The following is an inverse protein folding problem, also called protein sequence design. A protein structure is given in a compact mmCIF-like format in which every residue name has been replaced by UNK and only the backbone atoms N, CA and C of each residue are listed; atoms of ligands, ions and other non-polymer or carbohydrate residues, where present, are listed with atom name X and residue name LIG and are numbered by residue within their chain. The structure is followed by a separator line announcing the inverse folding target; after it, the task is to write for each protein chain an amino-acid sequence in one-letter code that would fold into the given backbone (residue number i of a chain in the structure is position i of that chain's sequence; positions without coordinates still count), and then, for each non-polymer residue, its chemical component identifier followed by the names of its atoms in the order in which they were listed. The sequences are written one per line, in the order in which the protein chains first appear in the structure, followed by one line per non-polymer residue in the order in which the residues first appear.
data_IF_896410824949
#
_entry.id   IF_896410824949
#
_cell.length_a   1.000
_cell.length_b   1.000
_cell.length_c   1.000
_cell.angle_alpha   90.00
_cell.angle_beta   90.00
_cell.angle_gamma   90.00
#
_symmetry.space_group_name_H-M   'P 1'
#
loop_
_entity.id
_entity.type
_entity.pdbx_description
1 polymer ?
#
# COMPACT_ATOMS: atom_id res chain seq x y z
N UNK A 1 -16.03 -15.30 1.63
CA UNK A 1 -17.46 -15.56 1.29
C UNK A 1 -17.64 -14.33 1.50
N UNK A 2 -18.65 -13.78 0.22
CA UNK A 2 -19.57 -12.65 0.55
C UNK A 2 -19.89 -12.74 1.82
N UNK A 3 -19.92 -11.83 2.40
CA UNK A 3 -20.87 -11.69 4.11
C UNK A 3 -21.77 -10.60 3.04
N UNK A 4 -23.37 -11.27 3.40
CA UNK A 4 -24.26 -10.55 2.70
C UNK A 4 -24.47 -9.18 3.82
N UNK A 5 -24.26 -9.19 4.49
CA UNK A 5 -24.44 -8.31 5.79
C UNK A 5 -23.26 -6.46 5.33
N UNK A 6 -22.54 -6.81 4.68
CA UNK A 6 -21.45 -6.15 4.46
C UNK A 6 -22.25 -4.96 3.36
N UNK A 7 -23.43 -5.20 2.95
CA UNK A 7 -23.97 -4.43 1.82
C UNK A 7 -25.22 -3.87 2.09
N UNK A 8 -26.03 -4.52 3.24
CA UNK A 8 -27.15 -4.07 3.98
C UNK A 8 -27.60 -2.95 4.41
N UNK A 9 -28.70 -2.14 4.82
CA UNK A 9 -29.09 -1.09 5.62
C UNK A 9 -28.42 -0.78 6.81
N UNK A 10 -27.56 -1.09 7.58
CA UNK A 10 -27.00 -0.39 8.76
C UNK A 10 -25.64 0.45 7.52
N UNK A 11 -25.70 0.64 6.64
CA UNK A 11 -24.95 1.48 5.28
C UNK A 11 -24.63 2.63 5.79
N UNK A 12 -25.29 3.50 6.35
CA UNK A 12 -25.51 5.14 6.10
C UNK A 12 -24.16 5.23 7.28
N UNK A 13 -24.32 4.86 8.48
CA UNK A 13 -23.05 4.99 9.38
C UNK A 13 -21.91 4.33 9.09
N UNK A 14 -21.78 3.18 8.50
CA UNK A 14 -20.71 2.74 7.83
C UNK A 14 -19.36 3.54 6.31
N UNK A 15 -20.56 4.47 5.45
CA UNK A 15 -20.68 5.31 4.39
C UNK A 15 -19.83 6.48 5.07
N UNK A 16 -20.90 6.42 6.33
CA UNK A 16 -20.73 8.14 6.75
C UNK A 16 -18.82 8.20 7.46
N UNK A 17 -18.60 7.11 8.42
CA UNK A 17 -17.47 6.26 8.10
C UNK A 17 -16.09 6.48 7.60
N UNK A 18 -16.80 5.53 6.26
CA UNK A 18 -15.36 5.96 5.50
C UNK A 18 -15.44 7.12 4.60
N UNK A 19 -16.57 7.95 4.67
CA UNK A 19 -15.85 9.11 4.24
C UNK A 19 -15.53 9.97 4.65
N UNK A 20 -15.84 10.16 6.51
CA UNK A 20 -14.95 10.95 7.22
C UNK A 20 -13.42 10.05 7.70
N UNK A 21 -13.34 9.15 7.08
CA UNK A 21 -11.79 8.29 7.78
C UNK A 21 -11.47 7.93 9.12
N UNK A 22 -12.68 7.56 9.31
CA UNK A 22 -12.61 7.21 10.82
C UNK A 22 -13.01 5.73 10.93
N UNK A 23 -12.80 4.68 9.98
CA UNK A 23 -13.43 3.35 10.07
C UNK A 23 -11.90 3.03 10.62
N UNK A 24 -10.63 3.73 10.68
CA UNK A 24 -9.47 3.09 11.19
C UNK A 24 -9.23 2.92 12.78
N UNK A 25 -9.87 3.88 13.49
CA UNK A 25 -10.70 3.92 14.54
C UNK A 25 -11.42 2.43 15.49
N UNK A 26 -12.58 1.76 14.50
CA UNK A 26 -13.32 0.90 15.33
C UNK A 26 -14.41 1.36 14.20
N UNK A 27 -14.94 -0.03 14.22
CA UNK A 27 -16.14 -0.09 12.82
C UNK A 27 -15.98 -1.17 12.16
N UNK A 28 -17.26 -1.71 11.63
CA UNK A 28 -17.07 -2.59 10.49
C UNK A 28 -16.37 -2.47 9.12
N UNK A 29 -15.33 -3.50 8.38
CA UNK A 29 -14.84 -2.85 7.50
C UNK A 29 -15.95 -2.88 6.62
N UNK A 30 -16.73 -1.88 5.97
CA UNK A 30 -17.90 -2.20 5.29
C UNK A 30 -17.35 -2.69 3.68
N UNK A 31 -18.12 -2.17 2.41
CA UNK A 31 -17.75 -2.33 1.18
C UNK A 31 -16.44 -2.29 0.92
N UNK A 32 -15.96 -1.44 1.19
CA UNK A 32 -15.00 -0.54 0.91
C UNK A 32 -13.46 -0.55 2.09
N UNK A 33 -13.31 -1.73 1.64
CA UNK A 33 -12.44 -2.42 2.71
C UNK A 33 -10.99 -1.72 2.44
N UNK A 34 -10.55 -1.93 1.48
CA UNK A 34 -9.08 -1.05 1.46
C UNK A 34 -9.20 1.01 2.02
N UNK A 35 -10.34 1.25 2.55
CA UNK A 35 -10.41 2.47 3.42
C UNK A 35 -9.51 2.11 4.85
N UNK A 36 -9.06 1.15 5.56
CA UNK A 36 -8.93 1.14 6.62
C UNK A 36 -7.32 1.94 6.31
N UNK A 37 -6.95 1.65 5.31
CA UNK A 37 -5.07 2.09 5.73
C UNK A 37 -5.44 3.38 5.05
N UNK A 38 -6.39 4.00 4.42
CA UNK A 38 -6.15 5.70 4.26
C UNK A 38 -6.54 6.39 6.00
N UNK A 39 -7.16 5.70 6.06
CA UNK A 39 -7.86 6.27 7.74
C UNK A 39 -6.82 6.45 8.63
N UNK A 40 -5.65 5.37 8.59
CA UNK A 40 -4.38 5.58 9.64
C UNK A 40 -3.93 6.64 9.07
N UNK A 41 -3.31 6.27 7.82
CA UNK A 41 -2.65 7.56 7.23
C UNK A 41 -3.02 8.69 7.30
N UNK A 42 -4.06 9.37 7.30
CA UNK A 42 -4.94 10.79 7.95
C UNK A 42 -4.02 11.14 9.62
N UNK A 43 -4.54 10.13 10.19
CA UNK A 43 -4.10 10.10 11.67
C UNK A 43 -2.63 10.05 11.98
N UNK A 44 -1.92 8.91 11.36
CA UNK A 44 -0.24 9.56 11.37
C UNK A 44 -0.03 10.73 10.69
N UNK A 45 -0.42 11.85 9.40
CA UNK A 45 0.27 12.87 8.89
C UNK A 45 -1.01 13.99 9.86
N UNK A 46 -1.55 13.55 10.51
CA UNK A 46 -1.87 14.66 11.62
C UNK A 46 -0.86 14.99 12.99
N UNK A 47 -0.29 13.41 13.20
CA UNK A 47 0.26 12.71 14.32
C UNK A 47 1.67 13.59 13.92
N UNK A 48 2.35 13.84 12.86
CA UNK A 48 3.59 13.57 12.19
C UNK A 48 4.19 15.05 12.74
N UNK A 49 3.85 16.32 12.68
CA UNK A 49 4.28 17.84 13.27
C UNK A 49 4.76 17.13 14.97
N UNK A 50 3.64 16.53 15.56
CA UNK A 50 4.75 16.22 16.82
C UNK A 50 5.42 15.40 16.85
N UNK A 51 5.29 14.38 16.11
CA UNK A 51 6.68 13.13 15.75
C UNK A 51 7.59 13.71 15.85
N UNK A 52 8.22 14.21 14.72
CA UNK A 52 8.76 15.32 14.38
C UNK A 52 9.59 16.18 15.34
N UNK A 53 8.96 16.89 16.19
CA UNK A 53 9.61 17.46 17.39
C UNK A 53 9.77 16.38 18.81
N UNK A 54 9.49 15.46 18.45
CA UNK A 54 9.54 14.50 19.70
C UNK A 54 11.09 14.00 19.41
N UNK A 55 12.16 13.84 18.25
CA UNK A 55 12.82 13.21 17.89
C UNK A 55 12.74 11.75 17.02
N UNK A 56 13.28 10.84 16.52
CA UNK A 56 12.76 10.01 16.17
C UNK A 56 13.41 8.29 16.76
N UNK A 57 13.85 8.32 17.86
CA UNK A 57 14.24 7.44 18.48
C UNK A 57 13.29 7.03 19.25
N UNK A 58 12.44 7.57 20.25
CA UNK A 58 11.54 6.63 21.22
C UNK A 58 10.49 6.44 20.04
N UNK A 59 10.25 6.80 18.91
CA UNK A 59 9.20 6.59 18.11
C UNK A 59 9.41 5.14 17.36
N UNK A 60 10.91 4.63 17.07
CA UNK A 60 11.63 3.54 16.40
C UNK A 60 11.60 2.51 17.60
N UNK A 61 11.83 2.77 18.92
CA UNK A 61 11.49 1.95 19.77
C UNK A 61 10.44 1.23 19.97
N UNK A 62 9.61 2.01 19.89
CA UNK A 62 7.97 1.68 20.14
C UNK A 62 7.59 0.47 18.77
N UNK A 63 7.79 1.58 17.18
CA UNK A 63 7.64 0.13 16.21
C UNK A 63 8.26 -0.69 16.78
N UNK A 64 9.60 -1.03 17.02
CA UNK A 64 10.02 -2.46 17.06
C UNK A 64 9.61 -3.32 18.52
N UNK A 65 9.14 -2.43 19.68
CA UNK A 65 8.30 -3.00 20.77
C UNK A 65 7.30 -3.73 19.95
N UNK A 66 6.40 -2.63 18.96
CA UNK A 66 5.01 -3.06 18.28
C UNK A 66 5.57 -4.55 17.50
N UNK A 67 6.48 -4.29 16.42
CA UNK A 67 7.16 -5.38 15.67
C UNK A 67 7.27 -6.77 16.50
N UNK A 68 8.45 -6.82 17.71
CA UNK A 68 8.11 -8.13 18.50
C UNK A 68 7.30 -8.25 18.92
N UNK A 69 6.29 -7.76 19.15
CA UNK A 69 5.00 -8.18 20.05
C UNK A 69 4.16 -8.59 19.08
N UNK A 70 4.18 -8.58 17.64
CA UNK A 70 3.48 -9.11 16.71
C UNK A 70 4.27 -10.52 16.45
N UNK A 71 5.56 -10.36 16.11
CA UNK A 71 6.45 -11.39 15.82
C UNK A 71 6.22 -13.22 16.97
N UNK A 72 5.75 -12.27 18.32
CA UNK A 72 6.07 -13.44 19.88
C UNK A 72 4.11 -13.49 19.16
N UNK A 73 3.35 -13.17 18.95
CA UNK A 73 1.95 -13.23 19.51
C UNK A 73 1.07 -14.20 18.12
N UNK A 74 0.87 -13.46 16.87
CA UNK A 74 0.28 -13.78 15.85
C UNK A 74 0.84 -13.89 15.18
N UNK A 75 2.32 -13.44 14.58
CA UNK A 75 3.04 -13.12 13.75
C UNK A 75 2.46 -12.75 12.01
N UNK A 76 1.32 -12.42 12.20
CA UNK A 76 0.71 -11.48 10.92
C UNK A 76 0.24 -10.25 10.88
N UNK A 77 0.63 -9.60 9.89
CA UNK A 77 0.81 -8.52 9.67
C UNK A 77 -0.15 -7.66 9.51
N UNK A 78 -1.50 -8.83 8.61
CA UNK A 78 -2.63 -8.70 8.27
C UNK A 78 -3.51 -7.92 9.22
N UNK A 79 -3.39 -6.70 9.81
CA UNK A 79 -4.15 -6.48 10.83
C UNK A 79 -4.82 -4.67 10.20
N UNK A 80 -5.61 -4.96 10.21
CA UNK A 80 -6.64 -3.87 9.17
C UNK A 80 -7.78 -3.25 10.27
N UNK A 81 -8.15 -3.27 11.59
CA UNK A 81 -8.88 -2.77 12.49
C UNK A 81 -8.04 -2.84 13.70
N UNK A 82 -8.70 -2.28 15.16
CA UNK A 82 -7.98 -2.73 16.53
C UNK A 82 -6.77 -1.49 16.60
N UNK A 83 -5.87 -2.67 16.19
CA UNK A 83 -4.31 -1.69 16.46
C UNK A 83 -3.64 -1.50 15.20
N UNK A 84 -4.69 -1.01 14.06
CA UNK A 84 -4.44 -1.14 12.96
C UNK A 84 -3.38 0.67 13.04
N UNK A 85 -3.78 1.22 13.35
CA UNK A 85 -3.34 2.90 13.88
C UNK A 85 -1.74 2.47 14.20
N UNK A 86 -1.93 1.31 15.33
CA UNK A 86 -0.15 1.50 15.63
C UNK A 86 0.25 0.84 14.62
N UNK A 87 0.27 -0.26 13.98
CA UNK A 87 0.92 -0.74 12.87
C UNK A 87 1.43 0.10 11.87
N UNK A 88 0.42 1.16 11.47
CA UNK A 88 0.95 2.22 10.17
C UNK A 88 1.78 3.23 11.01
N UNK A 89 1.82 3.43 12.70
CA UNK A 89 2.53 4.73 13.21
C UNK A 89 3.88 3.90 13.22
N UNK A 90 4.05 2.90 13.47
CA UNK A 90 4.94 2.25 13.53
C UNK A 90 5.80 1.74 12.05
N UNK A 91 5.74 1.71 10.68
CA UNK A 91 5.85 2.06 9.22
C UNK A 91 6.07 3.69 9.42
N UNK A 92 5.44 4.20 9.67
CA UNK A 92 5.47 5.84 9.63
C UNK A 92 6.60 6.31 9.88
N UNK A 93 7.03 5.72 11.23
CA UNK A 93 8.62 6.30 12.41
C UNK A 93 9.50 5.60 11.65
N UNK A 94 9.87 4.42 11.07
CA UNK A 94 10.56 3.89 10.15
C UNK A 94 10.71 4.36 9.02
N UNK A 95 9.83 4.91 8.16
CA UNK A 95 10.15 5.99 7.61
C UNK A 95 10.49 7.18 7.93
N UNK A 96 10.10 8.17 8.95
CA UNK A 96 10.58 9.39 8.98
C UNK A 96 12.11 8.87 9.03
N UNK A 97 12.66 7.75 9.94
CA UNK A 97 14.11 7.68 10.04
C UNK A 97 14.92 7.37 8.68
N UNK A 98 14.38 6.62 7.73
CA UNK A 98 14.95 6.28 6.49
C UNK A 98 14.85 7.83 5.56
N UNK A 99 13.92 8.70 6.07
CA UNK A 99 13.82 10.37 5.34
C UNK A 99 15.14 11.39 5.82
N UNK A 100 15.33 11.05 7.31
CA UNK A 100 16.31 11.49 8.23
C UNK A 100 17.55 11.41 7.81
N UNK A 101 17.45 9.90 7.22
CA UNK A 101 19.01 9.16 6.91
C UNK A 101 19.13 9.42 5.68
N UNK A 102 18.13 10.00 4.44
CA UNK A 102 18.21 9.97 3.42
C UNK A 102 19.85 10.17 2.52
N UNK A 103 19.89 11.31 2.96
CA UNK A 103 21.11 12.05 2.33
C UNK A 103 22.30 11.01 2.41
N UNK A 104 22.72 10.36 3.50
CA UNK A 104 23.96 9.77 3.98
C UNK A 104 23.30 7.98 2.86
N UNK A 105 22.46 7.84 2.82
CA UNK A 105 21.84 6.53 2.25
C UNK A 105 22.26 6.47 0.67
N UNK A 106 21.87 7.95 0.45
CA UNK A 106 21.80 8.26 -1.29
C UNK A 106 23.60 8.21 -1.53
N UNK A 107 24.28 8.78 -0.82
CA UNK A 107 25.59 8.74 -1.06
C UNK A 107 26.12 7.50 -0.60
N UNK A 108 25.65 6.12 -0.58
CA UNK A 108 26.54 4.71 -0.13
C UNK A 108 26.91 4.48 -1.58
N UNK A 109 27.62 3.40 -1.85
CA UNK A 109 27.95 2.57 -2.62
C UNK A 109 27.44 1.43 -2.67
N UNK A 110 27.23 1.13 -2.02
CA UNK A 110 26.24 -0.42 -1.45
C UNK A 110 25.02 0.02 -2.02
N UNK A 111 24.37 0.67 -2.69
CA UNK A 111 22.91 0.70 -2.78
C UNK A 111 22.61 -0.84 -3.68
N UNK A 112 22.89 -1.04 -4.40
CA UNK A 112 22.54 -2.67 -5.16
C UNK A 112 22.39 -3.21 -4.44
N UNK A 113 23.45 -3.39 -3.18
CA UNK A 113 23.70 -4.64 -2.16
C UNK A 113 22.99 -4.88 -1.43
N UNK A 114 22.30 -3.57 -0.72
CA UNK A 114 20.98 -3.32 0.22
C UNK A 114 19.39 -3.88 -0.81
N UNK A 115 19.59 -3.17 -1.98
CA UNK A 115 18.88 -3.19 -2.31
C UNK A 115 18.20 -5.04 -3.15
N UNK A 116 19.68 -6.11 -3.54
CA UNK A 116 19.13 -7.07 -3.78
C UNK A 116 19.37 -7.69 -2.19
N UNK A 117 19.75 -7.73 -1.61
CA UNK A 117 19.51 -8.06 0.19
C UNK A 117 18.50 -7.84 0.65
N UNK A 118 17.68 -6.69 0.29
CA UNK A 118 16.22 -6.24 0.88
C UNK A 118 15.29 -7.62 -0.15
N UNK A 119 15.57 -7.32 -1.39
CA UNK A 119 14.17 -8.31 -2.14
C UNK A 119 14.35 -9.55 -1.85
N UNK A 120 15.49 -9.94 -1.58
CA UNK A 120 15.56 -11.67 -1.39
C UNK A 120 15.23 -11.66 -0.05
N UNK A 121 15.34 -10.99 0.91
CA UNK A 121 15.00 -11.48 2.45
C UNK A 121 13.47 -10.85 2.67
N UNK A 122 13.02 -10.26 1.56
CA UNK A 122 10.98 -9.68 1.53
C UNK A 122 10.72 -11.23 0.91
N UNK A 123 11.27 -11.80 -0.28
CA UNK A 123 10.96 -12.29 -0.90
C UNK A 123 10.49 -13.83 0.05
N UNK A 124 11.85 -14.21 0.87
CA UNK A 124 11.91 -15.61 1.40
C UNK A 124 11.03 -15.21 2.64
N UNK A 125 10.45 -14.03 3.09
CA UNK A 125 10.06 -13.98 4.47
C UNK A 125 8.28 -14.20 3.67
N UNK A 126 8.09 -13.45 2.68
CA UNK A 126 6.85 -13.78 2.28
C UNK A 126 6.66 -15.36 1.33
N UNK A 127 7.94 -16.06 1.34
CA UNK A 127 7.45 -17.61 0.31
C UNK A 127 7.57 -18.86 1.54
N UNK A 128 8.24 -18.06 2.81
CA UNK A 128 7.94 -18.90 4.02
C UNK A 128 6.51 -18.94 4.63
N UNK A 129 5.99 -18.16 4.60
CA UNK A 129 4.65 -17.26 5.11
C UNK A 129 4.81 -17.72 6.65
N UNK A 130 6.19 -17.73 7.38
CA UNK A 130 6.38 -18.54 8.66
C UNK A 130 5.73 -17.12 9.47
N UNK A 131 6.12 -15.83 9.36
CA UNK A 131 6.03 -14.65 10.19
C UNK A 131 5.68 -13.55 8.91
N UNK A 132 5.19 -13.03 8.97
CA UNK A 132 5.16 -11.70 8.20
C UNK A 132 6.21 -10.73 8.85
N UNK A 133 6.20 -10.55 9.81
CA UNK A 133 7.52 -9.30 10.67
C UNK A 133 8.54 -9.45 10.17
N UNK A 134 9.13 -10.69 9.45
CA UNK A 134 10.55 -10.80 8.86
C UNK A 134 10.25 -10.43 7.61
N UNK A 135 9.23 -10.35 6.81
CA UNK A 135 9.67 -9.44 5.98
C UNK A 135 10.07 -7.45 5.56
N UNK A 136 9.63 -6.94 7.05
CA UNK A 136 9.60 -6.08 7.50
C UNK A 136 11.80 -5.57 7.19
N UNK A 137 12.76 -6.09 7.41
CA UNK A 137 13.98 -5.79 7.55
C UNK A 137 14.02 -5.45 5.85
N UNK A 138 13.89 -6.44 5.37
CA UNK A 138 13.91 -6.73 3.58
C UNK A 138 13.04 -5.23 3.01
N UNK A 139 11.95 -4.78 3.45
CA UNK A 139 11.26 -3.37 2.91
C UNK A 139 12.03 -2.10 3.47
N UNK A 140 12.71 -2.40 4.86
CA UNK A 140 13.40 -1.50 5.35
C UNK A 140 14.67 -1.00 4.16
N UNK A 141 15.17 -2.23 3.51
CA UNK A 141 16.34 -1.85 2.63
C UNK A 141 15.70 -2.01 1.25
N UNK A 142 14.96 -2.29 0.96
CA UNK A 142 14.40 -1.85 -0.30
C UNK A 142 13.79 -0.42 -0.75
N UNK A 143 12.97 0.23 0.36
CA UNK A 143 12.88 1.94 0.59
C UNK A 143 13.75 2.51 0.77
N UNK A 144 14.94 2.45 1.36
CA UNK A 144 16.10 3.30 1.66
C UNK A 144 16.90 3.18 0.64
N UNK A 145 17.26 1.82 0.11
CA UNK A 145 18.20 2.30 -1.20
C UNK A 145 17.73 2.45 -2.36
N UNK A 146 16.66 2.20 -3.07
CA UNK A 146 15.39 2.60 -4.04
C UNK A 146 15.44 3.76 -4.50
N UNK A 147 14.52 4.63 -3.06
CA UNK A 147 14.72 6.11 -3.10
C UNK A 147 15.34 6.80 -3.82
N UNK A 148 16.71 6.68 -3.70
CA UNK A 148 17.70 7.74 -4.57
C UNK A 148 17.95 7.30 -6.39
N UNK A 149 17.20 6.71 -7.08
CA UNK A 149 16.57 6.08 -8.18
C UNK A 149 18.12 5.57 -8.99
N UNK A 150 19.27 5.45 -7.70
CA UNK A 150 19.88 4.61 -8.10
C UNK A 150 20.35 2.92 -8.09
N UNK A 151 21.20 2.05 -8.63
CA UNK A 151 21.38 0.71 -8.49
C UNK A 151 20.84 -0.19 -9.41
N UNK A 152 21.04 -1.37 -9.37
CA UNK A 152 20.80 -2.71 -9.83
C UNK A 152 19.04 -2.44 -10.05
N UNK A 153 18.49 -2.47 -9.23
CA UNK A 153 17.18 -2.48 -9.11
C UNK A 153 16.37 -1.25 -9.77
N UNK A 154 16.86 -0.37 -9.83
CA UNK A 154 16.19 0.78 -10.40
C UNK A 154 16.20 0.80 -11.90
N UNK A 155 17.30 -0.13 -12.85
CA UNK A 155 17.13 -0.42 -14.12
C UNK A 155 15.65 -0.55 -14.43
N UNK A 156 15.59 -2.29 -13.96
CA UNK A 156 14.41 -2.41 -14.67
C UNK A 156 12.52 -1.73 -14.25
N UNK A 157 13.06 -0.98 -12.90
CA UNK A 157 12.07 -0.36 -12.40
C UNK A 157 11.43 1.18 -13.31
N UNK A 158 12.47 1.27 -13.93
CA UNK A 158 11.89 2.20 -15.30
C UNK A 158 11.31 1.55 -16.18
N UNK A 159 11.38 0.76 -16.29
CA UNK A 159 10.82 -0.02 -17.86
C UNK A 159 9.08 0.15 -17.43
N UNK A 160 8.62 1.12 -18.93
CA UNK A 160 7.61 1.79 -18.71
C UNK A 160 6.54 1.39 -18.42
N UNK A 161 6.47 0.01 -18.34
CA UNK A 161 4.81 -1.07 -17.81
C UNK A 161 5.03 -1.24 -16.47
N UNK A 162 6.30 -1.15 -15.69
CA UNK A 162 6.50 -0.76 -14.08
C UNK A 162 6.11 0.58 -13.37
N UNK A 163 6.42 1.34 -14.20
CA UNK A 163 6.05 3.00 -14.22
C UNK A 163 4.34 3.08 -13.94
N UNK A 164 4.19 2.36 -15.09
CA UNK A 164 2.23 2.99 -15.68
C UNK A 164 1.89 1.90 -14.53
N UNK A 165 2.52 0.81 -13.68
CA UNK A 165 1.71 0.24 -12.77
C UNK A 165 2.01 1.15 -11.28
N UNK A 166 2.91 2.02 -11.41
CA UNK A 166 2.98 2.27 -10.07
C UNK A 166 2.35 3.48 -10.22
N UNK A 167 1.75 4.28 -11.45
CA UNK A 167 1.21 5.56 -11.82
C UNK A 167 -0.47 5.17 -11.76
N UNK A 168 -0.93 3.73 -11.99
CA UNK A 168 -2.27 3.30 -11.59
C UNK A 168 -2.21 2.51 -10.45
N UNK A 169 -1.54 2.67 -9.55
CA UNK A 169 -1.72 1.71 -8.55
C UNK A 169 -2.37 2.29 -7.18
N UNK A 170 -2.18 3.40 -7.23
CA UNK A 170 -3.65 3.92 -6.07
C UNK A 170 -4.80 3.64 -6.64
N UNK A 171 -5.58 3.66 -7.98
CA UNK A 171 -6.55 3.35 -8.41
C UNK A 171 -6.64 1.71 -8.21
N UNK A 172 -5.76 1.40 -8.87
CA UNK A 172 -5.62 -0.64 -8.20
C UNK A 172 -6.09 -0.71 -6.83
N UNK A 173 -5.28 0.12 -5.48
CA UNK A 173 -5.73 -0.74 -4.28
C UNK A 173 -7.39 0.06 -4.12
N UNK A 174 -7.78 1.04 -4.82
CA UNK A 174 -9.07 1.43 -4.56
C UNK A 174 -10.40 0.57 -5.41
N UNK A 175 -10.23 0.23 -6.17
CA UNK A 175 -11.13 -0.83 -6.83
C UNK A 175 -10.96 -2.25 -6.71
N UNK A 176 -9.35 -2.59 -6.91
CA UNK A 176 -9.99 -4.45 -6.40
C UNK A 176 -10.37 -5.30 -6.01
N UNK A 177 -10.82 -4.62 -4.68
CA UNK A 177 -11.63 -5.23 -3.61
C UNK A 177 -12.99 -5.08 -4.38
N UNK A 178 -14.11 -4.00 -4.37
CA UNK A 178 -14.94 -4.69 -4.87
C UNK A 178 -15.37 -4.90 -6.33
N UNK A 179 -14.26 -5.06 -7.18
CA UNK A 179 -14.21 -5.14 -8.59
C UNK A 179 -14.23 -6.97 -8.38
N UNK A 180 -12.93 -7.58 -7.66
CA UNK A 180 -13.05 -8.76 -7.73
C UNK A 180 -14.42 -9.58 -6.51
N UNK A 181 -14.89 -8.80 -5.61
CA UNK A 181 -15.67 -9.17 -4.85
C UNK A 181 -16.48 -9.46 -6.24
N UNK A 182 -17.11 -8.48 -6.84
CA UNK A 182 -18.44 -8.64 -7.73
C UNK A 182 -18.12 -9.68 -8.83
N UNK A 183 -16.45 -9.76 -9.33
CA UNK A 183 -16.45 -10.73 -10.17
C UNK A 183 -16.12 -12.17 -9.76
N UNK A 184 -16.61 -12.61 -8.41
CA UNK A 184 -16.30 -13.53 -7.44
C UNK A 184 -17.84 -14.64 -7.95
N UNK A 185 -18.63 -13.17 -7.78
CA UNK A 185 -20.19 -13.29 -8.05
C UNK A 185 -20.38 -13.88 -9.47
N UNK A 186 -20.44 -12.90 -10.24
CA UNK A 186 -20.78 -13.17 -11.80
C UNK A 186 -20.32 -14.18 -12.57
N UNK A 187 -18.67 -14.35 -11.99
CA UNK A 187 -17.94 -15.30 -12.65
C UNK A 187 -18.78 -16.94 -12.78
N UNK A 188 -19.09 -17.60 -11.69
CA UNK A 188 -19.65 -18.79 -11.44
C UNK A 188 -20.94 -18.32 -11.93
N UNK A 189 -21.46 -17.68 -12.37
CA UNK A 189 -22.80 -17.78 -13.38
C UNK A 189 -22.79 -17.53 -15.06
N UNK A 190 -21.42 -16.42 -15.11
CA UNK A 190 -21.14 -16.72 -16.81
C UNK A 190 -20.21 -17.77 -17.48
N UNK A 191 -19.04 -18.02 -16.77
CA UNK A 191 -18.45 -18.69 -17.19
C UNK A 191 -18.72 -20.14 -17.55
N UNK A 192 -20.05 -21.03 -17.11
CA UNK A 192 -20.05 -22.20 -17.42
C UNK A 192 -21.04 -22.17 -18.72
N UNK A 193 -22.02 -21.19 -18.73
CA UNK A 193 -22.79 -20.33 -19.77
C UNK A 193 -21.96 -20.53 -21.05
N UNK A 194 -20.66 -19.91 -20.85
CA UNK A 194 -19.75 -19.68 -22.35
C UNK A 194 -18.99 -20.78 -22.99
N UNK A 195 -18.91 -22.26 -21.88
CA UNK A 195 -18.72 -23.46 -21.96
C UNK A 195 -17.35 -23.90 -21.74
N UNK A 196 -16.78 -22.88 -20.53
CA UNK A 196 -15.92 -22.87 -19.75
C UNK A 196 -16.01 -23.61 -18.90
N UNK A 197 -14.89 -25.19 -18.42
CA UNK A 197 -14.87 -26.25 -17.72
C UNK A 197 -14.35 -25.80 -16.46
N UNK A 198 -15.27 -26.05 -15.31
CA UNK A 198 -14.74 -25.72 -13.70
C UNK A 198 -13.63 -25.81 -13.21
N UNK A 199 -12.80 -26.70 -13.82
CA UNK A 199 -11.27 -27.20 -12.90
C UNK A 199 -10.48 -26.75 -13.93
N UNK A 200 -10.37 -26.09 -15.12
CA UNK A 200 -9.59 -25.56 -16.29
C UNK A 200 -9.71 -23.78 -16.16
N UNK A 201 -10.83 -23.52 -15.18
CA UNK A 201 -11.62 -21.90 -15.09
C UNK A 201 -10.34 -21.47 -14.23
N UNK A 202 -9.87 -21.50 -12.93
CA UNK A 202 -9.39 -21.05 -12.22
C UNK A 202 -8.44 -20.05 -12.72
N UNK A 203 -7.03 -20.46 -13.72
CA UNK A 203 -6.31 -19.74 -13.92
C UNK A 203 -6.93 -18.36 -14.74
N UNK A 204 -7.87 -18.86 -15.74
CA UNK A 204 -8.22 -18.05 -16.66
C UNK A 204 -9.72 -16.98 -15.71
N UNK A 205 -10.31 -17.47 -14.78
CA UNK A 205 -10.89 -16.74 -13.72
C UNK A 205 -10.45 -15.52 -13.35
N UNK A 206 -8.88 -15.86 -12.43
CA UNK A 206 -8.01 -15.20 -12.02
C UNK A 206 -7.44 -14.10 -13.11
N UNK A 207 -7.40 -14.35 -14.47
CA UNK A 207 -6.53 -13.52 -15.55
C UNK A 207 -7.55 -12.75 -15.78
N UNK A 208 -8.79 -12.81 -16.51
CA UNK A 208 -9.99 -12.16 -16.45
C UNK A 208 -10.18 -11.30 -15.32
N UNK A 209 -10.44 -11.62 -13.60
CA UNK A 209 -10.61 -10.92 -12.63
C UNK A 209 -9.18 -9.60 -12.17
N UNK A 210 -7.85 -10.49 -12.96
CA UNK A 210 -6.88 -9.28 -12.59
C UNK A 210 -6.91 -8.59 -14.06
N UNK A 211 -7.09 -8.41 -15.61
CA UNK A 211 -7.70 -7.99 -16.06
C UNK A 211 -8.93 -7.00 -16.33
N UNK A 212 -9.98 -7.03 -15.42
CA UNK A 212 -11.11 -6.50 -15.21
C UNK A 212 -10.45 -5.04 -14.39
N UNK A 213 -9.59 -6.16 -13.10
CA UNK A 213 -9.42 -4.58 -12.20
C UNK A 213 -8.05 -3.57 -12.73
N UNK A 214 -7.37 -3.91 -13.58
CA UNK A 214 -6.44 -3.40 -14.41
C UNK A 214 -7.24 -2.12 -15.29
N UNK A 215 -8.15 -2.79 -15.93
CA UNK A 215 -8.91 -1.80 -16.92
C UNK A 215 -9.76 -0.90 -16.30
N UNK A 216 -11.07 -1.64 -14.94
CA UNK A 216 -11.66 -0.31 -14.38
C UNK A 216 -10.67 0.47 -13.33
N UNK A 217 -9.57 0.39 -13.35
CA UNK A 217 -8.43 1.13 -12.63
C UNK A 217 -7.88 2.10 -13.61
N UNK A 218 -7.89 1.56 -14.56
CA UNK A 218 -6.84 2.48 -15.99
C UNK A 218 -7.82 3.63 -16.47
N UNK A 219 -9.54 2.99 -16.16
CA UNK A 219 -10.38 4.15 -16.60
C UNK A 219 -10.57 5.34 -15.62
N UNK A 220 -10.72 5.01 -14.14
CA UNK A 220 -10.97 5.52 -13.29
C UNK A 220 -9.88 6.47 -12.93
N UNK A 221 -8.63 5.59 -13.36
CA UNK A 221 -7.24 6.91 -12.84
C UNK A 221 -7.27 7.60 -13.76
N UNK A 222 -7.76 7.57 -15.34
CA UNK A 222 -7.21 8.54 -16.38
C UNK A 222 -8.72 9.71 -16.24
N UNK A 223 -9.38 9.32 -16.08
CA UNK A 223 -11.08 10.05 -15.80
C UNK A 223 -11.16 10.97 -14.93
N UNK A 224 -10.97 10.10 -13.48
CA UNK A 224 -11.39 10.97 -12.16
C UNK A 224 -10.27 11.35 -11.27
N UNK A 225 -9.10 10.14 -11.15
CA UNK A 225 -8.13 10.63 -10.25
C UNK A 225 -7.03 11.60 -10.92
N UNK A 226 -6.58 11.69 -12.12
CA UNK A 226 -5.48 12.20 -13.01
C UNK A 226 -6.27 13.52 -13.06
N UNK A 227 -6.99 13.87 -13.03
CA UNK A 227 -7.76 15.30 -13.25
C UNK A 227 -7.94 15.81 -12.04
N UNK A 228 -8.24 15.42 -10.83
CA UNK A 228 -8.93 15.89 -9.88
C UNK A 228 -7.82 16.06 -9.04
N UNK A 229 -6.24 15.63 -9.44
CA UNK A 229 -4.73 15.46 -9.08
C UNK A 229 -4.18 16.62 -9.27
N UNK A 230 -4.64 16.83 -10.97
CA UNK A 230 -4.28 18.26 -11.74
C UNK A 230 -5.15 19.64 -11.00
N UNK A 231 -5.87 19.59 -10.66
CA UNK A 231 -7.22 20.27 -10.30
C UNK A 231 -6.58 20.86 -9.29
N UNK A 232 -6.66 20.11 -7.96
CA UNK A 232 -6.08 20.52 -6.87
C UNK A 232 -4.64 21.32 -6.75
N UNK A 233 -3.46 20.65 -7.06
CA UNK A 233 -2.47 20.69 -7.28
C UNK A 233 -2.27 22.56 -7.65
N UNK A 234 -3.07 22.66 -8.99
CA UNK A 234 -3.31 24.21 -9.50
C UNK A 234 -4.07 24.97 -8.29
N UNK A 235 -4.98 24.36 -7.53
CA UNK A 235 -5.47 25.52 -6.85
C UNK A 235 -4.96 26.04 -5.62
N UNK A 236 -4.01 24.50 -5.40
CA UNK A 236 -3.26 24.91 -3.96
C UNK A 236 -2.04 25.34 -4.48
N UNK A 237 -1.06 25.73 -5.55
CA UNK A 237 -0.07 26.36 -5.83
C UNK A 237 0.63 25.37 -5.67
N UNK A 238 0.22 24.53 -5.09
CA UNK A 238 2.28 23.31 -5.02
C UNK A 238 2.60 23.10 -5.96
N UNK A 239 3.78 24.05 -6.40
CA UNK A 239 4.45 23.96 -7.29
C UNK A 239 5.53 22.45 -7.11
N UNK A 240 5.41 21.63 -8.02
CA UNK A 240 6.78 20.14 -7.84
C UNK A 240 7.71 21.18 -7.52
N UNK A 241 8.24 20.12 -6.30
CA UNK A 241 9.77 20.57 -5.54
C UNK A 241 10.28 20.09 -7.27
N UNK A 242 11.72 20.53 -7.28
CA UNK A 242 12.17 20.35 -9.00
C UNK A 242 12.69 19.02 -8.53
N UNK A 243 12.49 18.23 -8.95
CA UNK A 243 13.22 16.37 -9.49
C UNK A 243 14.62 17.15 -9.90
N UNK A 244 15.58 17.06 -9.07
CA UNK A 244 17.09 17.23 -9.78
C UNK A 244 17.81 18.59 -9.70
N UNK A 245 17.45 19.60 -8.44
CA UNK A 245 18.15 20.40 -8.23
C UNK A 245 19.77 19.53 -7.59
N UNK A 246 20.64 19.50 -8.53
CA UNK A 246 22.04 18.95 -7.81
C UNK A 246 22.04 20.10 -6.45
N UNK A 247 22.85 19.77 -4.99
CA UNK A 247 22.99 21.06 -4.40
C UNK A 247 24.05 21.59 -4.61
N UNK A 248 23.63 22.96 -4.88
CA UNK A 248 24.69 24.25 -5.50
C UNK A 248 26.29 23.68 -4.60
N UNK A 249 27.40 23.71 -5.35
CA UNK A 249 28.75 24.01 -4.92
C UNK A 249 29.00 24.15 -3.22
#
# INVERSE_FOLDING_TARGET
MVDPQRWSSSSLTTLGLQYTLLNGFGGEVGWNTPTWSISTEAVAYALFPLMALGGRWPYLAAAAAFYLWIAATTGVLDIVSGVAILRCLAGFSIGMAICAGRDRIASSKYLSAAQLTGLLLALTAIATGWNDVFAIPGFILLVAATWPDKGALCVPLKWPLLVWLGEVSYSVYLNHFWVLESWHVVAPRVLPRLGFDPYATRAIEMTIGLAAVLLVSHVTWRLIERPAQKYLRNQWGVKPAPVGANPAP
#
